data_IF_014114200967
#
_entry.id   IF_014114200967
#
_cell.length_a   1.000
_cell.length_b   1.000
_cell.length_c   1.000
_cell.angle_alpha   90.00
_cell.angle_beta   90.00
_cell.angle_gamma   90.00
#
_symmetry.space_group_name_H-M   'P 1'
#
loop_
_entity.id
_entity.type
_entity.pdbx_description
1 polymer ?
#
# COMPACT_ATOMS: atom_id res chain seq x y z
N UNK A 1 11.14 15.35 12.83
CA UNK A 1 9.93 15.26 12.07
C UNK A 1 9.00 14.49 11.66
N UNK A 2 7.49 14.96 12.88
CA UNK A 2 6.14 14.21 12.74
C UNK A 2 5.94 13.50 11.75
N UNK A 3 6.11 11.81 11.13
CA UNK A 3 5.86 11.77 9.90
C UNK A 3 3.78 11.97 10.27
N UNK A 4 3.16 12.64 9.81
CA UNK A 4 1.85 12.72 9.71
C UNK A 4 1.26 11.45 8.57
N UNK A 5 0.79 10.54 9.68
CA UNK A 5 0.32 9.16 8.11
C UNK A 5 -1.30 9.31 7.89
N UNK A 6 -1.99 10.97 8.42
CA UNK A 6 -3.17 10.82 8.64
C UNK A 6 -3.40 12.10 7.31
N UNK A 7 -4.82 11.45 6.94
CA UNK A 7 -5.89 12.64 6.23
C UNK A 7 -6.04 12.63 4.87
N UNK A 8 -5.51 11.61 3.50
CA UNK A 8 -5.46 11.73 2.75
C UNK A 8 -6.29 10.14 1.59
N UNK A 9 -7.43 10.96 0.46
CA UNK A 9 -7.56 9.52 -0.16
C UNK A 9 -6.25 8.38 0.10
N UNK A 10 -5.97 7.24 -0.28
CA UNK A 10 -4.99 6.25 0.21
C UNK A 10 -4.99 5.49 -0.01
N UNK A 11 -4.47 4.39 -0.76
CA UNK A 11 -4.11 2.65 -0.46
C UNK A 11 -3.00 2.67 0.70
N UNK A 12 -2.93 1.78 1.12
CA UNK A 12 -1.58 1.66 2.11
C UNK A 12 -1.67 -0.08 2.46
N UNK A 13 -0.05 -0.61 1.99
CA UNK A 13 -0.28 -2.05 1.99
C UNK A 13 0.95 -2.22 3.12
N UNK A 14 1.24 -3.64 2.92
CA UNK A 14 2.44 -4.25 4.09
C UNK A 14 2.72 -5.30 3.62
N UNK A 15 4.11 -5.59 3.85
CA UNK A 15 4.48 -6.69 3.93
C UNK A 15 5.15 -7.54 4.61
N UNK A 16 5.41 -9.01 5.65
CA UNK A 16 5.75 -9.36 6.62
C UNK A 16 7.06 -10.10 6.43
N UNK A 17 7.33 -10.69 4.79
CA UNK A 17 7.91 -11.65 4.93
C UNK A 17 9.70 -11.25 3.87
N UNK A 18 10.64 -11.66 4.66
CA UNK A 18 12.21 -11.15 3.92
C UNK A 18 12.21 -11.67 3.15
N UNK A 19 11.66 -11.25 1.95
CA UNK A 19 12.11 -11.22 0.64
C UNK A 19 13.57 -10.25 0.76
N UNK A 20 14.54 -10.43 0.09
CA UNK A 20 15.64 -9.82 -0.01
C UNK A 20 15.03 -8.50 -1.01
N UNK A 21 14.78 -7.69 -0.75
CA UNK A 21 14.21 -6.50 -1.42
C UNK A 21 15.46 -6.08 -1.93
N UNK A 22 15.94 -6.44 -2.81
CA UNK A 22 17.37 -5.77 -3.51
C UNK A 22 16.84 -4.66 -4.53
N UNK A 23 17.05 -3.86 -4.79
CA UNK A 23 17.07 -2.55 -5.37
C UNK A 23 16.25 -3.31 -7.08
N UNK A 24 16.48 -4.80 -7.68
CA UNK A 24 15.69 -5.12 -8.60
C UNK A 24 14.46 -5.75 -8.07
N UNK A 25 14.16 -6.05 -6.88
CA UNK A 25 13.02 -6.63 -7.07
C UNK A 25 12.10 -5.64 -6.56
N UNK A 26 12.59 -4.32 -5.81
CA UNK A 26 11.65 -3.12 -5.71
C UNK A 26 11.47 -2.24 -7.28
N UNK A 27 12.47 -2.36 -7.86
CA UNK A 27 12.30 -1.84 -9.52
C UNK A 27 11.34 -2.54 -10.14
N UNK A 28 10.92 -4.05 -9.93
CA UNK A 28 9.67 -4.76 -10.60
C UNK A 28 8.83 -4.89 -9.92
N UNK A 29 8.73 -4.54 -8.53
CA UNK A 29 7.22 -4.29 -8.01
C UNK A 29 6.36 -2.79 -8.66
N UNK A 30 7.40 -1.72 -8.67
CA UNK A 30 7.23 -0.48 -8.48
C UNK A 30 6.64 -0.36 -10.39
N UNK A 31 7.24 -1.33 -11.67
CA UNK A 31 7.28 -1.42 -12.76
C UNK A 31 5.77 -1.88 -12.56
N UNK A 32 5.84 -2.74 -12.23
CA UNK A 32 4.07 -3.55 -12.60
C UNK A 32 3.31 -2.93 -11.65
N UNK A 33 3.57 -1.59 -10.88
CA UNK A 33 2.89 -0.79 -10.17
C UNK A 33 1.85 0.00 -11.53
N UNK A 34 3.24 0.56 -12.03
CA UNK A 34 3.21 1.23 -13.10
C UNK A 34 1.98 1.32 -14.31
N UNK A 35 2.88 -0.03 -14.78
CA UNK A 35 2.21 -0.77 -16.12
C UNK A 35 0.99 -0.19 -15.78
N UNK A 36 0.25 -0.93 -14.82
CA UNK A 36 -1.27 -1.37 -14.21
C UNK A 36 -1.65 0.13 -13.94
N UNK A 37 -1.29 0.77 -13.70
CA UNK A 37 -1.88 1.99 -12.64
C UNK A 37 -1.90 3.15 -14.27
N UNK A 38 -1.07 2.79 -15.23
CA UNK A 38 -0.81 3.53 -16.44
C UNK A 38 -1.82 3.21 -17.26
N UNK A 39 -2.15 1.55 -17.64
CA UNK A 39 -3.09 1.38 -18.09
C UNK A 39 -4.40 1.89 -17.75
N UNK A 40 -4.98 2.03 -16.56
CA UNK A 40 -6.59 1.90 -15.94
C UNK A 40 -6.60 4.01 -15.77
N UNK A 41 -5.44 4.37 -15.71
CA UNK A 41 -5.43 5.98 -15.75
C UNK A 41 -5.13 7.06 -16.65
N UNK A 42 -4.50 6.56 -18.12
CA UNK A 42 -3.66 6.75 -18.76
C UNK A 42 -2.80 7.55 -18.30
N UNK A 43 -1.81 7.77 -17.66
CA UNK A 43 -0.95 8.20 -17.17
C UNK A 43 0.42 8.07 -18.07
N UNK A 44 1.02 8.76 -18.98
CA UNK A 44 1.74 8.70 -20.24
C UNK A 44 3.61 8.56 -19.26
N UNK A 45 3.15 9.14 -18.46
CA UNK A 45 4.95 9.57 -17.81
C UNK A 45 4.66 9.50 -16.25
N UNK A 46 6.07 8.80 -15.81
CA UNK A 46 6.30 8.86 -14.17
C UNK A 46 7.47 9.28 -13.83
N UNK A 47 7.65 10.28 -12.84
CA UNK A 47 8.94 10.55 -12.04
C UNK A 47 8.98 10.56 -10.91
N UNK A 48 10.17 10.56 -10.82
CA UNK A 48 10.66 10.47 -8.96
C UNK A 48 11.01 11.65 -8.54
N UNK A 49 10.90 11.56 -7.24
CA UNK A 49 10.94 12.80 -6.53
C UNK A 49 12.21 13.77 -7.18
N UNK A 50 13.13 13.36 -7.63
CA UNK A 50 13.99 14.31 -7.99
C UNK A 50 13.83 14.30 -9.70
N UNK A 51 12.83 14.17 -10.00
CA UNK A 51 12.49 14.50 -11.89
C UNK A 51 12.95 13.56 -12.44
N UNK A 52 13.60 12.58 -12.40
CA UNK A 52 14.08 11.33 -12.99
C UNK A 52 12.67 10.55 -13.64
N UNK A 53 13.01 10.49 -14.77
CA UNK A 53 11.76 9.62 -15.75
C UNK A 53 11.87 7.84 -15.33
N UNK A 54 10.71 7.47 -14.29
CA UNK A 54 10.85 5.86 -14.53
C UNK A 54 10.89 5.43 -15.92
N UNK A 55 11.34 4.77 -16.44
CA UNK A 55 12.17 4.33 -17.32
C UNK A 55 13.35 3.49 -17.78
N UNK A 56 12.93 2.95 -18.51
CA UNK A 56 14.68 1.87 -18.93
C UNK A 56 14.44 0.50 -18.66
N UNK A 57 15.35 -0.56 -18.40
CA UNK A 57 15.68 -1.92 -18.42
C UNK A 57 15.70 -2.14 -16.66
N UNK A 58 15.18 -3.23 -16.28
CA UNK A 58 15.14 -3.08 -15.05
C UNK A 58 16.55 -3.21 -14.29
N UNK A 59 18.00 -2.95 -14.79
CA UNK A 59 18.95 -2.73 -14.48
C UNK A 59 19.06 -0.93 -14.03
N UNK A 60 18.64 -0.05 -14.96
CA UNK A 60 18.54 0.66 -15.26
C UNK A 60 17.39 1.59 -13.89
N UNK A 61 16.41 0.77 -13.70
CA UNK A 61 15.72 1.38 -12.62
C UNK A 61 15.86 0.67 -11.49
N UNK A 62 16.83 -0.33 -11.09
CA UNK A 62 17.27 -0.64 -10.16
C UNK A 62 18.80 0.48 -9.72
N UNK A 63 19.42 1.05 -10.94
CA UNK A 63 20.02 2.33 -10.64
C UNK A 63 19.54 3.15 -9.97
N UNK A 64 18.33 3.67 -10.59
CA UNK A 64 17.40 4.37 -10.23
C UNK A 64 16.91 4.28 -8.77
N UNK A 65 16.84 3.22 -8.14
CA UNK A 65 16.33 2.80 -6.21
C UNK A 65 17.44 3.27 -5.31
N UNK A 66 18.39 2.42 -6.02
CA UNK A 66 19.47 2.80 -5.28
C UNK A 66 20.28 4.29 -5.17
N UNK A 67 19.81 5.67 -5.82
CA UNK A 67 19.90 6.88 -5.73
C UNK A 67 18.83 7.24 -3.76
N UNK A 68 17.84 6.66 -3.68
CA UNK A 68 16.86 6.62 -2.44
C UNK A 68 17.28 5.93 -1.43
N UNK A 69 18.65 6.22 -1.03
CA UNK A 69 18.68 5.24 0.17
C UNK A 69 17.92 5.83 1.41
N UNK A 70 17.30 4.87 2.59
CA UNK A 70 16.83 5.37 3.81
C UNK A 70 17.52 6.49 4.67
N UNK A 71 17.40 7.40 5.13
CA UNK A 71 17.80 7.47 6.35
C UNK A 71 17.95 6.43 7.22
N UNK A 72 19.22 6.83 7.77
CA UNK A 72 19.28 5.62 8.74
C UNK A 72 19.29 5.92 10.10
N UNK A 73 18.83 5.17 11.60
CA UNK A 73 18.64 5.60 12.72
C UNK A 73 20.01 6.88 13.32
N UNK A 74 21.15 7.27 12.68
CA UNK A 74 21.76 8.28 12.81
C UNK A 74 21.80 9.18 11.43
N UNK A 75 20.83 9.45 10.89
CA UNK A 75 20.31 10.43 9.86
C UNK A 75 21.33 10.56 8.97
N UNK A 76 22.10 9.39 8.21
CA UNK A 76 22.93 9.79 7.53
C UNK A 76 22.48 8.36 6.18
N UNK A 77 22.22 8.76 5.67
CA UNK A 77 21.97 7.68 4.39
C UNK A 77 23.01 6.93 3.73
N UNK A 78 23.10 5.57 3.83
CA UNK A 78 24.48 4.00 3.63
C UNK A 78 23.65 3.28 2.29
N UNK A 79 22.47 2.86 2.85
CA UNK A 79 21.26 1.79 1.63
C UNK A 79 21.46 0.97 2.32
N UNK A 80 22.65 0.57 3.69
CA UNK A 80 22.10 -0.40 4.39
C UNK A 80 20.69 -0.31 5.52
N UNK A 81 20.14 0.49 5.57
CA UNK A 81 18.64 0.70 5.98
C UNK A 81 17.71 0.92 5.30
N UNK A 82 17.83 0.61 3.79
CA UNK A 82 16.76 0.15 3.01
C UNK A 82 16.71 1.22 2.25
N UNK A 83 15.56 1.56 1.42
CA UNK A 83 15.18 2.03 0.68
C UNK A 83 14.16 3.08 0.67
N UNK A 84 14.43 4.53 0.61
CA UNK A 84 12.27 5.00 0.29
C UNK A 84 12.58 6.01 -0.76
N UNK A 85 11.45 5.71 -1.36
CA UNK A 85 11.24 6.25 -2.82
C UNK A 85 9.95 6.81 -2.99
N UNK A 86 9.67 7.42 -3.84
CA UNK A 86 8.40 7.52 -4.77
C UNK A 86 8.54 8.08 -5.93
N UNK A 87 7.17 7.70 -6.75
CA UNK A 87 7.13 7.60 -8.23
C UNK A 87 5.66 8.34 -8.45
N UNK A 88 5.30 9.00 -9.40
CA UNK A 88 4.11 10.27 -9.81
C UNK A 88 3.98 10.40 -10.86
N UNK A 89 3.04 10.58 -11.08
CA UNK A 89 2.26 10.74 -12.59
C UNK A 89 0.51 11.45 -12.16
N UNK A 90 0.45 11.92 -13.18
CA UNK A 90 -0.59 13.02 -13.69
C UNK A 90 -2.10 12.13 -14.74
N UNK A 91 -2.82 12.39 -14.19
CA UNK A 91 -3.75 12.03 -15.33
C UNK A 91 -4.17 13.48 -15.92
N UNK A 92 -5.06 12.79 -17.62
CA UNK A 92 -5.63 14.16 -18.00
C UNK A 92 -6.23 14.58 -17.28
N UNK A 93 -7.20 14.53 -16.27
CA UNK A 93 -8.17 14.85 -15.33
C UNK A 93 -7.32 15.33 -14.00
N UNK A 94 -6.51 15.89 -14.16
CA UNK A 94 -5.69 16.64 -13.04
C UNK A 94 -5.76 15.97 -11.91
N UNK A 95 -5.84 14.19 -12.05
CA UNK A 95 -5.43 13.18 -10.72
C UNK A 95 -4.00 13.18 -10.58
N UNK A 96 -3.18 13.66 -9.19
CA UNK A 96 -2.12 13.39 -9.10
C UNK A 96 -1.87 12.10 -7.95
N UNK A 97 -1.52 11.38 -8.64
CA UNK A 97 -1.00 9.48 -7.82
C UNK A 97 0.57 9.64 -7.99
N UNK A 98 0.70 9.64 -6.44
CA UNK A 98 2.00 8.88 -5.98
C UNK A 98 1.93 8.10 -4.77
N UNK A 99 3.16 7.15 -5.67
CA UNK A 99 3.46 5.88 -5.05
C UNK A 99 4.41 5.73 -4.38
N UNK A 100 4.79 5.50 -2.95
CA UNK A 100 5.35 5.61 -2.32
C UNK A 100 5.95 4.20 -1.55
N UNK A 101 7.42 3.85 -1.67
CA UNK A 101 7.60 2.70 -1.16
C UNK A 101 9.09 2.76 -0.25
N UNK A 102 8.64 1.78 0.74
CA UNK A 102 9.92 1.67 1.75
C UNK A 102 10.00 0.49 2.09
N UNK A 103 11.65 0.24 1.54
CA UNK A 103 11.98 -1.52 1.17
C UNK A 103 13.21 -1.53 1.30
N UNK A 104 13.73 -2.84 1.78
CA UNK A 104 15.14 -3.28 2.20
C UNK A 104 15.62 -2.97 3.60
N UNK A 105 14.62 -3.37 4.58
CA UNK A 105 15.12 -3.12 5.84
C UNK A 105 15.85 -4.95 6.17
N UNK A 106 16.65 -4.84 6.83
CA UNK A 106 17.66 -6.28 7.18
C UNK A 106 17.44 -6.50 8.41
N UNK A 107 16.31 -5.78 8.88
CA UNK A 107 16.14 -5.80 10.46
C UNK A 107 14.27 -6.21 10.55
N UNK A 108 13.78 -6.81 10.48
CA UNK A 108 12.35 -6.88 10.77
C UNK A 108 11.67 -6.48 12.28
N UNK A 109 11.07 -5.33 12.32
CA UNK A 109 10.02 -5.03 13.54
C UNK A 109 10.67 -3.57 14.19
N UNK A 110 11.67 -3.41 13.63
CA UNK A 110 12.41 -1.17 14.00
C UNK A 110 11.51 -0.48 13.96
N UNK A 111 11.87 0.84 14.16
CA UNK A 111 10.66 1.94 13.74
C UNK A 111 11.93 2.71 12.41
N UNK A 112 12.79 2.01 12.06
CA UNK A 112 12.95 2.28 10.71
C UNK A 112 12.53 1.21 9.63
N UNK A 113 12.54 0.77 8.47
CA UNK A 113 11.58 0.09 7.93
C UNK A 113 10.68 -0.57 7.99
N UNK A 114 9.49 0.02 7.96
CA UNK A 114 8.07 -0.18 7.41
C UNK A 114 7.91 -1.06 5.93
N UNK A 115 8.15 -2.48 5.65
CA UNK A 115 7.79 -2.64 4.10
C UNK A 115 6.65 -2.40 3.80
N UNK A 116 6.14 -0.96 3.29
CA UNK A 116 4.85 -0.66 2.75
C UNK A 116 5.28 0.30 1.33
N UNK A 117 4.10 -0.42 0.85
CA UNK A 117 3.98 0.92 -0.16
C UNK A 117 2.41 1.57 0.01
N UNK A 118 2.49 3.20 -0.12
CA UNK A 118 1.47 4.00 0.07
C UNK A 118 1.07 4.55 -1.07
N UNK A 119 -0.10 4.19 -1.78
CA UNK A 119 -0.50 5.05 -3.37
C UNK A 119 -1.34 6.34 -2.03
N UNK A 120 -1.01 7.51 -2.76
CA UNK A 120 -2.01 8.88 -2.73
C UNK A 120 -2.45 9.59 -3.76
N UNK A 121 -4.13 9.61 -3.73
CA UNK A 121 -4.35 10.58 -4.72
C UNK A 121 -5.08 11.71 -4.66
N UNK A 122 -4.44 12.80 -5.14
CA UNK A 122 -4.95 14.35 -5.17
C UNK A 122 -5.25 14.94 -6.56
N UNK A 123 -6.71 15.12 -6.17
CA UNK A 123 -7.30 16.29 -7.25
C UNK A 123 -6.67 17.48 -7.12
N UNK A 124 -6.28 18.19 -8.37
CA UNK A 124 -5.73 18.95 -8.47
C UNK A 124 -5.79 20.42 -8.23
N UNK A 125 -7.39 20.02 -9.01
CA UNK A 125 -8.31 21.86 -9.23
C UNK A 125 -10.09 21.59 -8.55
N UNK A 126 -10.42 20.56 -8.20
CA UNK A 126 -11.79 20.27 -7.34
C UNK A 126 -11.39 19.47 -6.10
N UNK A 127 -11.81 19.76 -5.05
CA UNK A 127 -12.03 19.01 -3.40
C UNK A 127 -13.33 17.82 -4.58
N UNK A 128 -13.10 16.54 -4.29
CA UNK A 128 -13.23 15.37 -4.85
C UNK A 128 -12.56 14.73 -4.56
N UNK A 129 -13.51 13.33 -4.17
CA UNK A 129 -12.81 11.74 -3.83
C UNK A 129 -13.01 11.04 -5.27
N UNK A 130 -12.36 9.98 -5.50
CA UNK A 130 -12.58 9.45 -6.47
C UNK A 130 -12.59 7.80 -6.15
N UNK A 131 -13.82 7.58 -5.62
CA UNK A 131 -14.14 6.03 -4.77
C UNK A 131 -13.30 4.90 -5.72
N UNK A 132 -13.99 4.80 -7.07
CA UNK A 132 -14.13 3.61 -7.96
C UNK A 132 -11.78 3.69 -8.17
N UNK A 133 -11.61 4.71 -8.81
CA UNK A 133 -9.88 5.05 -8.92
C UNK A 133 -9.24 4.68 -7.76
N UNK A 134 -9.90 5.07 -6.56
CA UNK A 134 -9.18 4.26 -5.03
C UNK A 134 -9.35 2.60 -4.97
N UNK A 135 -10.68 2.24 -5.36
CA UNK A 135 -10.69 0.73 -5.26
C UNK A 135 -9.64 0.12 -6.63
N UNK A 136 -9.81 0.55 -7.78
CA UNK A 136 -9.01 0.31 -8.85
C UNK A 136 -7.42 -0.06 -8.78
N UNK A 137 -6.83 1.29 -7.93
CA UNK A 137 -5.21 1.41 -7.42
C UNK A 137 -5.11 0.12 -6.34
N UNK A 138 -6.16 0.08 -5.61
CA UNK A 138 -6.13 -1.09 -4.07
C UNK A 138 -5.97 -2.25 -4.98
N UNK A 139 -6.64 -2.48 -5.87
CA UNK A 139 -6.48 -3.69 -6.84
C UNK A 139 -4.84 -3.94 -7.37
N UNK A 140 -4.63 -2.44 -8.23
CA UNK A 140 -3.21 -2.58 -8.81
C UNK A 140 -2.08 -2.58 -7.38
N UNK A 141 -2.29 -2.04 -6.89
CA UNK A 141 -1.41 -2.51 -5.47
C UNK A 141 -1.10 -4.03 -5.45
N UNK A 142 -2.40 -4.45 -5.06
CA UNK A 142 -2.68 -6.03 -4.79
C UNK A 142 -1.44 -7.06 -5.45
N UNK A 143 -1.96 -6.41 -6.87
CA UNK A 143 -1.59 -7.33 -7.82
C UNK A 143 -0.30 -6.87 -8.27
N UNK A 144 0.66 -6.00 -7.73
CA UNK A 144 2.22 -5.69 -8.00
C UNK A 144 2.79 -5.36 -7.17
N UNK A 145 2.38 -5.48 -5.39
CA UNK A 145 3.23 -5.90 -4.47
C UNK A 145 2.87 -6.90 -3.74
N UNK A 146 1.75 -7.83 -4.05
CA UNK A 146 1.61 -8.97 -3.50
C UNK A 146 1.70 -8.78 -1.67
N UNK A 147 0.73 -7.74 -1.32
CA UNK A 147 1.44 -7.60 0.17
C UNK A 147 0.93 -8.52 1.01
N UNK A 148 1.00 -8.80 2.23
CA UNK A 148 0.17 -9.45 3.35
C UNK A 148 -1.14 -8.81 3.40
N UNK A 149 -1.48 -7.75 3.77
CA UNK A 149 -2.21 -6.74 3.68
C UNK A 149 -2.86 -5.55 2.84
N UNK A 150 -3.58 -4.96 2.38
CA UNK A 150 -3.96 -3.73 1.94
C UNK A 150 -4.99 -3.21 2.12
N UNK A 151 -5.35 -1.67 2.39
CA UNK A 151 -6.65 -1.18 2.65
C UNK A 151 -6.68 -0.11 1.97
N UNK A 152 -7.81 0.35 1.46
CA UNK A 152 -7.80 1.80 0.84
C UNK A 152 -8.90 3.04 1.61
N UNK A 153 -9.07 4.17 1.83
CA UNK A 153 -10.00 4.99 2.89
C UNK A 153 -9.81 6.05 2.29
N UNK A 154 -10.95 6.35 2.42
CA UNK A 154 -11.09 8.08 2.30
C UNK A 154 -10.79 9.15 3.26
N UNK A 155 -10.74 9.94 3.05
CA UNK A 155 -10.56 10.97 4.45
C UNK A 155 -11.27 10.80 5.64
N UNK A 156 -11.04 10.56 6.60
CA UNK A 156 -11.64 10.57 7.90
C UNK A 156 -11.72 8.97 8.24
N UNK A 157 -11.33 8.31 7.55
CA UNK A 157 -11.57 6.95 8.26
C UNK A 157 -10.59 6.57 8.89
N UNK A 158 -9.58 7.06 8.94
CA UNK A 158 -8.44 6.84 9.93
C UNK A 158 -8.76 7.06 11.47
N UNK A 159 -9.91 7.45 12.17
CA UNK A 159 -10.42 7.63 12.95
C UNK A 159 -10.17 6.23 13.96
N UNK A 160 -10.14 5.27 13.33
CA UNK A 160 -11.18 3.72 13.63
C UNK A 160 -10.04 2.61 14.03
N UNK A 161 -8.64 2.67 13.68
CA UNK A 161 -8.06 2.11 13.77
C UNK A 161 -6.98 1.75 15.02
N UNK A 162 -7.38 0.54 15.89
CA UNK A 162 -6.89 0.70 17.03
C UNK A 162 -5.34 0.04 16.72
N UNK A 163 -4.55 0.14 17.86
CA UNK A 163 -3.09 0.00 17.52
C UNK A 163 -2.49 -1.18 18.63
N UNK A 164 -2.32 -2.03 18.46
CA UNK A 164 -1.69 -3.22 19.10
C UNK A 164 -1.40 -3.88 18.25
N UNK A 165 -0.24 -4.47 17.82
CA UNK A 165 0.71 -5.60 16.49
C UNK A 165 0.50 -5.25 15.41
N UNK A 166 0.39 -6.38 14.83
CA UNK A 166 0.22 -6.07 13.06
C UNK A 166 -1.23 -6.40 12.98
N UNK A 167 -2.23 -5.64 12.55
CA UNK A 167 -3.49 -6.01 12.07
C UNK A 167 -3.96 -5.42 10.99
N UNK A 168 -5.25 -6.22 9.77
CA UNK A 168 -5.38 -5.99 8.65
C UNK A 168 -5.92 -4.57 8.85
N UNK A 169 -5.63 -3.38 7.85
CA UNK A 169 -5.72 -2.73 8.02
C UNK A 169 -7.21 -2.28 7.53
N UNK A 170 -8.07 -1.53 8.40
CA UNK A 170 -9.34 -1.32 8.33
C UNK A 170 -9.50 -0.12 7.19
N UNK A 171 -10.38 -0.13 6.11
CA UNK A 171 -10.89 0.84 5.12
C UNK A 171 -12.35 1.29 4.77
N UNK A 172 -12.66 1.68 3.82
CA UNK A 172 -13.40 1.79 2.55
C UNK A 172 -13.45 0.18 1.98
N UNK A 173 -11.99 0.13 1.35
CA UNK A 173 -12.22 -1.42 1.05
C UNK A 173 -11.08 -2.28 1.46
N UNK A 174 -10.65 -3.50 1.96
CA UNK A 174 -9.62 -3.88 2.57
C UNK A 174 -8.92 -5.59 1.63
N UNK A 175 -7.96 -5.43 1.30
CA UNK A 175 -7.87 -6.39 0.35
C UNK A 175 -6.67 -7.56 1.72
N UNK A 176 -7.13 -8.50 1.40
CA UNK A 176 -5.87 -9.82 2.34
C UNK A 176 -5.37 -10.69 1.56
N UNK A 177 -4.04 -11.04 2.25
CA UNK A 177 -3.33 -12.30 0.86
C UNK A 177 -3.59 -13.41 1.77
N UNK A 178 -3.94 -14.78 0.60
CA UNK A 178 -4.09 -16.19 1.28
C UNK A 178 -3.13 -16.65 2.11
N UNK A 179 -1.84 -16.06 1.64
CA UNK A 179 -0.74 -16.48 2.71
C UNK A 179 -0.96 -15.71 4.16
N UNK A 180 -1.55 -14.99 4.46
CA UNK A 180 -1.80 -14.67 5.52
C UNK A 180 -2.98 -15.04 6.02
N UNK A 181 -3.73 -15.07 5.68
CA UNK A 181 -5.44 -16.50 5.93
C UNK A 181 -6.14 -16.49 4.51
N UNK A 182 -6.50 -17.46 4.53
CA UNK A 182 -7.77 -17.59 3.66
C UNK A 182 -9.26 -16.99 4.47
N UNK A 183 -9.83 -16.19 3.53
CA UNK A 183 -10.94 -15.71 3.64
C UNK A 183 -12.60 -16.33 3.22
N UNK A 184 -13.20 -17.14 4.33
CA UNK A 184 -13.93 -18.11 4.26
C UNK A 184 -15.67 -17.60 4.22
N UNK A 185 -15.58 -17.01 4.80
CA UNK A 185 -16.97 -16.20 5.53
C UNK A 185 -17.00 -14.78 5.81
N UNK A 186 -17.37 -13.67 5.47
CA UNK A 186 -17.83 -12.20 5.24
C UNK A 186 -19.04 -12.02 5.64
N UNK A 187 -18.92 -10.95 6.53
CA UNK A 187 -20.19 -10.06 7.17
C UNK A 187 -21.18 -9.80 6.03
N UNK A 188 -22.34 -9.79 6.55
CA UNK A 188 -23.55 -9.48 5.90
C UNK A 188 -23.80 -7.89 4.91
N UNK A 189 -23.85 -7.88 3.46
CA UNK A 189 -23.51 -6.95 2.94
C UNK A 189 -21.98 -6.53 2.48
N UNK A 190 -20.92 -7.20 3.39
CA UNK A 190 -19.36 -7.22 2.55
C UNK A 190 -19.15 -7.97 1.07
N UNK A 191 -18.88 -7.68 0.09
CA UNK A 191 -18.59 -8.88 -1.01
C UNK A 191 -17.08 -8.69 -0.67
N UNK A 192 -16.73 -9.80 -1.26
CA UNK A 192 -15.91 -10.42 -1.73
C UNK A 192 -15.28 -11.40 -2.78
N UNK A 193 -14.19 -10.29 -3.60
CA UNK A 193 -13.64 -11.04 -4.61
C UNK A 193 -12.75 -11.50 -4.95
N UNK A 194 -11.73 -11.98 -5.85
CA UNK A 194 -10.84 -12.83 -5.73
C UNK A 194 -9.89 -11.71 -6.83
N UNK A 195 -8.77 -11.09 -5.89
CA UNK A 195 -7.78 -10.09 -6.71
C UNK A 195 -6.22 -10.71 -6.39
N UNK A 196 -5.13 -11.01 -7.38
CA UNK A 196 -4.31 -11.99 -7.37
C UNK A 196 -3.95 -12.74 -6.28
N UNK A 197 -3.52 -12.84 -5.50
CA UNK A 197 -3.09 -14.37 -4.15
C UNK A 197 -3.98 -13.67 -3.47
N UNK A 198 -5.12 -13.19 -3.27
CA UNK A 198 -5.94 -12.63 -1.93
C UNK A 198 -7.60 -12.39 -2.27
N UNK A 199 -7.89 -11.80 -1.68
CA UNK A 199 -9.25 -11.16 -1.55
C UNK A 199 -9.64 -9.94 -1.19
N UNK A 200 -10.38 -9.39 -1.98
CA UNK A 200 -10.97 -8.01 -1.79
C UNK A 200 -11.99 -7.78 -1.07
N UNK A 201 -12.41 -7.26 -0.10
CA UNK A 201 -13.51 -7.01 0.66
C UNK A 201 -14.02 -5.47 0.01
N UNK A 202 -14.96 -5.38 -0.28
CA UNK A 202 -15.92 -4.14 -0.51
C UNK A 202 -16.70 -4.40 0.23
N UNK A 203 -17.26 -2.75 0.69
CA UNK A 203 -18.64 -2.28 1.31
C UNK A 203 -19.58 -1.65 0.63
N UNK A 204 -20.86 -1.60 0.64
CA UNK A 204 -21.70 -1.01 -0.32
C UNK A 204 -21.07 1.23 -0.06
N UNK A 205 -21.60 1.71 -1.35
CA UNK A 205 -20.85 2.87 -0.89
C UNK A 205 -21.93 4.32 -0.28
N UNK A 206 -22.44 3.11 -0.08
CA UNK A 206 -23.81 4.36 1.02
C UNK A 206 -23.57 4.24 2.36
N UNK A 207 -22.39 3.53 2.92
CA UNK A 207 -22.50 3.28 4.47
C UNK A 207 -21.58 3.89 4.83
N UNK A 208 -21.99 4.20 6.18
CA UNK A 208 -21.27 5.21 7.33
C UNK A 208 -19.56 4.31 7.17
N UNK A 209 -18.92 5.33 8.13
CA UNK A 209 -17.90 5.18 8.06
C UNK A 209 -17.51 3.72 9.54
N UNK A 210 -18.65 4.34 10.68
CA UNK A 210 -18.59 3.23 11.52
C UNK A 210 -19.34 1.77 10.78
N UNK A 211 -19.84 1.77 10.51
CA UNK A 211 -20.88 0.48 9.77
C UNK A 211 -19.68 -0.09 9.16
N UNK A 212 -18.71 0.36 8.36
CA UNK A 212 -18.17 -0.14 7.05
C UNK A 212 -16.80 -0.88 8.23
N UNK A 213 -16.54 -0.18 9.18
CA UNK A 213 -15.54 -0.38 10.31
C UNK A 213 -15.94 -1.84 11.00
N UNK A 214 -16.93 -1.83 11.82
CA UNK A 214 -17.44 -2.91 12.28
C UNK A 214 -17.96 -3.94 11.39
N UNK A 215 -18.14 -3.77 10.19
CA UNK A 215 -18.70 -5.08 9.10
C UNK A 215 -17.01 -5.78 8.57
N UNK A 216 -15.90 -5.12 8.57
CA UNK A 216 -14.30 -5.30 8.11
C UNK A 216 -13.99 -5.97 9.94
N UNK A 217 -14.67 -5.30 10.43
CA UNK A 217 -13.82 -5.71 11.72
C UNK A 217 -14.10 -7.28 12.05
N UNK A 218 -15.63 -7.38 12.40
CA UNK A 218 -16.29 -8.49 12.05
C UNK A 218 -16.02 -9.80 10.99
N UNK A 219 -15.89 -9.52 9.93
CA UNK A 219 -15.51 -10.41 8.87
C UNK A 219 -13.50 -10.91 9.53
N UNK A 220 -12.98 -9.62 9.41
CA UNK A 220 -11.62 -10.52 9.86
C UNK A 220 -11.56 -11.08 11.32
N UNK A 221 -12.53 -10.78 12.53
CA UNK A 221 -12.80 -11.74 13.70
C UNK A 221 -12.96 -13.35 13.18
N UNK A 222 -14.26 -13.45 12.39
CA UNK A 222 -15.12 -14.37 12.00
C UNK A 222 -13.91 -15.58 10.99
N UNK A 223 -12.75 -14.64 10.76
CA UNK A 223 -11.90 -15.90 10.25
C UNK A 223 -10.46 -15.85 10.82
N UNK A 224 -10.30 -14.88 11.92
CA UNK A 224 -9.29 -15.60 13.15
C UNK A 224 -8.06 -14.25 12.98
N UNK A 225 -8.13 -13.40 11.76
CA UNK A 225 -7.16 -12.76 11.01
C UNK A 225 -7.09 -10.93 11.72
N UNK A 226 -8.15 -11.26 12.31
CA UNK A 226 -8.28 -9.48 13.69
C UNK A 226 -6.72 -8.91 14.01
N UNK A 227 -6.67 -10.07 14.79
CA UNK A 227 -4.68 -9.70 15.63
C UNK A 227 -4.00 -11.04 15.10
N UNK A 228 -3.00 -10.68 14.13
CA UNK A 228 -1.91 -11.73 13.67
C UNK A 228 -0.82 -11.47 14.76
N UNK A 229 -0.72 -13.17 15.81
CA UNK A 229 0.36 -12.71 16.83
C UNK A 229 1.75 -12.30 15.89
N UNK A 230 2.68 -11.51 16.59
CA UNK A 230 3.87 -11.24 16.00
C UNK A 230 4.90 -12.71 16.46
N UNK A 231 5.05 -13.58 15.31
CA UNK A 231 6.09 -14.27 15.20
C UNK A 231 7.37 -14.11 16.49
N UNK A 232 7.43 -14.36 17.85
CA UNK A 232 8.70 -14.25 18.20
C UNK A 232 9.78 -14.04 17.66
N UNK A 233 10.81 -13.19 17.57
CA UNK A 233 11.98 -13.16 17.26
C UNK A 233 12.75 -13.70 17.37
N UNK A 234 13.50 -14.80 16.80
CA UNK A 234 13.97 -16.09 16.98
C UNK A 234 13.42 -17.99 17.38
N UNK A 235 12.53 -17.98 16.41
CA UNK A 235 12.25 -19.51 16.64
C UNK A 235 12.57 -19.97 15.27
#
# INVERSE_FOLDING_TARGET
>A
MTRYWDRQNSVLAFWTDPVSETPEWIADRIDAFVERASASTGIAAWRLGDGAQWRGSRAERAALIRRFPSPGATGAPDGEDGYALSVAGTTADRVFIQCTVMAGDPYPGRRTPMHSVSVRLQKLEARGQDPELGLRLLGDVAVAFDPAAARWSLDGMSAFATRRGFQVPEGNATWVNDAVAAVTTVAEGVAADRVGNGVLLTTPADWSGERIAAAIRATLDANGIADVPRRPAGA
#
